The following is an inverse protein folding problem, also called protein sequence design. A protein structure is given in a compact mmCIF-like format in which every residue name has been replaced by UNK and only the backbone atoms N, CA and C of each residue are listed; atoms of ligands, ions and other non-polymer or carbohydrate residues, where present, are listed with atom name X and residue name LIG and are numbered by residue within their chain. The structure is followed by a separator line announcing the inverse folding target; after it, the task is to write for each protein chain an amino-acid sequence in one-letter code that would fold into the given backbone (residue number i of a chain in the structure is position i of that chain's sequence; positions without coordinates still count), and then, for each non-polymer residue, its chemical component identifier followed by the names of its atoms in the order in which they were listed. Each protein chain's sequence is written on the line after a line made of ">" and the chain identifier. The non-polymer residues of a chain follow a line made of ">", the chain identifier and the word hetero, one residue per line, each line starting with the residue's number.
data_IF_607482058090
#
_entry.id   IF_607482058090
#
_cell.length_a   1.000
_cell.length_b   1.000
_cell.length_c   1.000
_cell.angle_alpha   90.00
_cell.angle_beta   90.00
_cell.angle_gamma   90.00
#
_symmetry.space_group_name_H-M   'P 1'
#
loop_
_entity.id
_entity.type
_entity.pdbx_description
1 polymer ?
#
# COMPACT_ATOMS: atom_id res chain seq x y z
N UNK A 1 -38.85 -49.03 15.24
CA UNK A 1 -38.08 -48.14 15.63
C UNK A 1 -37.00 -48.60 14.58
N UNK A 2 -37.00 -47.28 14.20
CA UNK A 2 -36.69 -46.98 12.57
C UNK A 2 -35.49 -45.69 13.18
N UNK A 3 -34.13 -46.46 12.73
CA UNK A 3 -32.74 -45.60 13.18
C UNK A 3 -32.05 -44.57 12.01
N UNK A 4 -32.45 -43.77 12.62
CA UNK A 4 -31.30 -42.60 11.74
C UNK A 4 -30.34 -42.33 11.88
N UNK A 5 -29.81 -42.77 10.53
CA UNK A 5 -28.00 -42.64 10.37
C UNK A 5 -27.80 -41.23 9.92
N UNK A 6 -26.56 -40.31 11.12
CA UNK A 6 -26.58 -39.19 10.38
C UNK A 6 -25.13 -39.34 9.92
N UNK A 7 -25.28 -39.25 8.68
CA UNK A 7 -23.68 -38.98 7.64
C UNK A 7 -22.81 -37.91 8.46
N UNK A 8 -21.59 -38.16 9.31
CA UNK A 8 -21.04 -36.78 9.29
C UNK A 8 -19.76 -36.80 8.12
N UNK A 9 -20.01 -35.81 7.47
CA UNK A 9 -19.32 -35.42 6.19
C UNK A 9 -17.88 -34.91 6.66
N UNK A 10 -17.07 -35.35 6.97
CA UNK A 10 -15.85 -34.85 7.01
C UNK A 10 -15.01 -33.83 5.49
N UNK A 11 -15.71 -32.66 5.94
CA UNK A 11 -15.11 -31.82 4.67
C UNK A 11 -13.58 -31.49 5.47
N UNK A 12 -12.77 -32.25 4.36
CA UNK A 12 -11.04 -31.94 4.35
C UNK A 12 -10.79 -30.58 4.04
N UNK A 13 -10.56 -30.00 4.51
CA UNK A 13 -10.11 -28.24 4.20
C UNK A 13 -8.47 -28.53 3.37
N UNK A 14 -9.03 -28.72 1.82
CA UNK A 14 -7.44 -28.15 1.14
C UNK A 14 -6.70 -27.55 1.40
N UNK A 15 -5.82 -27.15 2.09
CA UNK A 15 -4.71 -26.28 2.25
C UNK A 15 -4.70 -25.33 1.28
N UNK A 16 -5.58 -25.02 0.30
CA UNK A 16 -4.97 -23.92 -0.79
C UNK A 16 -3.85 -23.44 -0.14
N UNK A 17 -2.24 -23.29 -1.17
CA UNK A 17 -1.30 -22.40 -0.78
C UNK A 17 -1.73 -20.89 -1.00
N UNK A 18 -0.78 -20.45 -0.24
CA UNK A 18 -1.01 -18.77 0.28
C UNK A 18 -1.19 -17.98 -1.24
N UNK A 19 -2.28 -17.14 -1.29
CA UNK A 19 -2.73 -16.85 -2.50
C UNK A 19 -1.65 -15.75 -2.90
N UNK A 20 -1.65 -15.29 -4.20
CA UNK A 20 -0.87 -13.98 -4.63
C UNK A 20 -2.03 -13.26 -4.26
N UNK A 21 -0.77 -12.35 -3.13
CA UNK A 21 -1.21 -10.52 -3.24
C UNK A 21 -0.75 -9.60 -4.12
N UNK A 22 -1.54 -9.06 -5.18
CA UNK A 22 -1.10 -8.02 -5.53
C UNK A 22 -1.48 -6.66 -5.43
N UNK A 23 -0.47 -5.86 -4.61
CA UNK A 23 -0.87 -4.82 -4.17
C UNK A 23 -0.69 -3.68 -5.08
N UNK A 24 -1.87 -2.84 -5.96
CA UNK A 24 -1.44 -1.62 -6.58
C UNK A 24 -1.82 -0.18 -5.87
N UNK A 25 -0.85 0.81 -6.01
CA UNK A 25 -1.10 1.60 -5.58
C UNK A 25 -0.85 2.92 -6.98
N UNK A 26 -2.06 3.85 -6.49
CA UNK A 26 -1.81 5.34 -7.60
C UNK A 26 -1.36 6.19 -6.84
N UNK A 27 -0.61 6.68 -7.63
CA UNK A 27 0.27 8.10 -6.95
C UNK A 27 -1.00 9.73 -6.76
N UNK A 28 -0.49 10.49 -5.94
CA UNK A 28 -1.66 11.38 -5.75
C UNK A 28 -2.73 11.34 -6.09
N UNK A 29 -3.53 10.34 -6.00
CA UNK A 29 -5.15 10.18 -6.46
C UNK A 29 -5.89 10.51 -5.40
N UNK A 30 -7.19 11.32 -5.60
CA UNK A 30 -7.81 11.36 -4.27
C UNK A 30 -8.97 10.45 -4.70
N UNK A 31 -9.95 9.90 -3.25
CA UNK A 31 -10.97 9.52 -3.69
C UNK A 31 -11.94 10.42 -4.34
N UNK A 32 -11.74 11.52 -4.78
CA UNK A 32 -12.52 11.83 -5.54
C UNK A 32 -12.64 11.67 -7.43
N UNK A 33 -11.58 11.02 -7.81
CA UNK A 33 -11.04 10.88 -8.99
C UNK A 33 -11.78 8.99 -9.80
N UNK A 34 -12.58 8.56 -8.64
CA UNK A 34 -13.31 7.49 -9.11
C UNK A 34 -14.21 7.29 -9.31
N UNK A 35 -15.03 6.59 -9.91
CA UNK A 35 -16.11 6.39 -10.14
C UNK A 35 -17.24 5.76 -9.38
N UNK A 36 -16.27 4.81 -8.71
CA UNK A 36 -17.40 4.17 -7.53
C UNK A 36 -17.05 4.87 -6.17
N UNK A 37 -16.50 6.01 -6.29
CA UNK A 37 -17.05 7.48 -4.77
C UNK A 37 -17.64 8.16 -5.61
N UNK A 38 -18.09 8.51 -6.70
CA UNK A 38 -18.94 9.41 -7.35
C UNK A 38 -18.18 10.70 -8.52
N UNK A 39 -17.06 10.24 -9.02
CA UNK A 39 -16.72 11.09 -10.23
C UNK A 39 -17.23 11.19 -11.29
N UNK A 40 -17.68 12.40 -11.54
CA UNK A 40 -18.14 12.00 -12.80
C UNK A 40 -17.02 13.11 -14.16
N UNK A 41 -15.71 13.27 -13.72
CA UNK A 41 -14.75 13.65 -14.66
C UNK A 41 -13.94 12.87 -15.15
N UNK A 42 -13.33 11.71 -13.96
CA UNK A 42 -12.75 10.49 -14.89
C UNK A 42 -13.13 8.91 -14.77
N UNK A 43 -12.56 8.31 -16.02
CA UNK A 43 -13.33 7.32 -16.38
C UNK A 43 -12.99 6.37 -15.95
N UNK A 44 -12.93 5.51 -14.46
CA UNK A 44 -12.50 4.43 -14.12
C UNK A 44 -12.99 3.22 -14.05
N UNK A 45 -13.62 2.65 -15.40
CA UNK A 45 -14.15 1.82 -15.33
C UNK A 45 -14.03 0.07 -15.18
N UNK A 46 -12.82 -0.21 -14.93
CA UNK A 46 -11.96 -1.08 -14.21
C UNK A 46 -12.10 -1.14 -13.06
N UNK A 47 -11.48 -0.25 -12.67
CA UNK A 47 -11.77 -0.21 -10.98
C UNK A 47 -12.73 -0.03 -10.60
N UNK A 48 -14.00 0.89 -11.22
CA UNK A 48 -15.14 0.52 -10.54
C UNK A 48 -15.95 -0.93 -10.64
N UNK A 49 -15.57 -1.64 -11.68
CA UNK A 49 -15.65 -3.00 -11.93
C UNK A 49 -15.31 -3.94 -10.53
N UNK A 50 -13.99 -3.76 -10.38
CA UNK A 50 -13.13 -3.85 -9.17
C UNK A 50 -13.78 -3.97 -8.18
N UNK A 51 -14.28 -2.64 -7.48
CA UNK A 51 -14.84 -2.24 -6.12
C UNK A 51 -15.81 -2.71 -6.08
N UNK A 52 -16.77 -3.08 -7.09
CA UNK A 52 -18.42 -3.59 -7.09
C UNK A 52 -18.39 -5.12 -6.72
N UNK A 53 -16.51 -5.83 -6.90
CA UNK A 53 -17.27 -7.48 -6.48
C UNK A 53 -15.74 -7.33 -4.87
N UNK A 54 -15.96 -6.02 -4.62
CA UNK A 54 -14.19 -5.92 -3.29
C UNK A 54 -15.15 -5.72 -1.85
N UNK A 55 -14.80 -5.45 -0.65
CA UNK A 55 -14.83 -5.19 -0.04
C UNK A 55 -14.19 -3.35 -0.42
N UNK A 56 -14.98 -2.38 0.60
CA UNK A 56 -14.76 -0.58 0.13
C UNK A 56 -14.28 -0.21 1.45
N UNK A 57 -13.19 0.56 1.23
CA UNK A 57 -13.06 1.29 2.64
C UNK A 57 -12.99 2.70 2.21
N UNK A 58 -14.38 3.33 2.44
CA UNK A 58 -14.67 4.71 2.02
C UNK A 58 -14.00 5.94 3.09
N UNK A 59 -13.15 5.53 4.00
CA UNK A 59 -13.01 6.08 4.86
C UNK A 59 -11.40 5.83 5.22
N UNK A 60 -10.70 5.80 3.79
CA UNK A 60 -8.86 5.78 4.21
C UNK A 60 -8.38 6.53 3.94
N UNK A 61 -7.55 6.26 4.69
CA UNK A 61 -6.27 7.86 5.53
C UNK A 61 -5.27 7.37 5.65
N UNK A 62 -4.46 8.13 4.63
CA UNK A 62 -3.10 7.96 4.49
C UNK A 62 -1.88 8.98 6.21
N UNK A 63 -1.41 8.01 6.66
CA UNK A 63 -0.69 8.58 7.83
C UNK A 63 -0.39 9.73 7.65
N UNK A 64 0.62 10.12 6.05
CA UNK A 64 0.69 11.34 5.99
C UNK A 64 0.18 11.89 4.67
N UNK A 65 0.36 12.82 4.06
CA UNK A 65 0.15 13.34 2.72
C UNK A 65 1.25 13.56 1.93
N UNK A 66 2.64 13.28 2.23
CA UNK A 66 3.46 13.07 1.40
C UNK A 66 4.54 11.85 0.76
N UNK A 67 4.72 11.57 -0.46
CA UNK A 67 5.01 10.66 -1.28
C UNK A 67 5.76 9.80 -0.73
N UNK A 68 7.18 9.63 -0.30
CA UNK A 68 8.10 8.75 0.66
C UNK A 68 7.93 8.23 1.87
N UNK A 69 7.44 9.22 2.57
CA UNK A 69 6.98 8.35 4.11
C UNK A 69 5.66 8.18 3.88
N UNK A 70 4.81 8.11 3.13
CA UNK A 70 3.56 7.34 2.96
C UNK A 70 3.52 5.86 2.68
N UNK A 71 4.68 5.76 1.42
CA UNK A 71 5.11 4.54 1.00
C UNK A 71 6.00 3.57 1.88
N UNK A 72 6.45 4.30 2.97
CA UNK A 72 7.49 3.72 4.11
C UNK A 72 6.28 2.86 4.98
N UNK A 73 5.09 3.90 5.05
CA UNK A 73 3.87 3.30 6.04
C UNK A 73 3.65 2.09 5.39
N UNK A 74 3.43 2.05 3.84
CA UNK A 74 2.74 0.95 3.45
C UNK A 74 3.41 -0.41 3.41
N UNK A 75 5.01 -0.18 3.62
CA UNK A 75 6.01 -0.99 3.46
C UNK A 75 6.44 -1.43 4.62
N UNK A 76 6.44 -0.65 5.76
CA UNK A 76 7.11 -1.22 6.86
C UNK A 76 5.93 -1.15 7.78
N UNK A 77 4.71 -1.03 8.01
CA UNK A 77 3.21 -0.90 9.07
C UNK A 77 3.75 0.10 10.01
N UNK A 78 5.04 1.40 9.78
CA UNK A 78 5.58 1.93 10.95
C UNK A 78 5.24 3.63 10.30
N UNK A 79 4.78 4.48 11.33
CA UNK A 79 4.15 5.56 11.49
C UNK A 79 5.77 6.22 10.91
N UNK A 80 5.69 7.34 10.57
CA UNK A 80 6.43 8.07 10.33
C UNK A 80 7.07 8.56 11.56
N UNK A 81 6.63 8.76 12.74
CA UNK A 81 7.42 9.46 14.10
C UNK A 81 7.88 7.90 14.41
N UNK A 82 7.94 6.49 14.31
CA UNK A 82 8.77 5.49 14.39
C UNK A 82 10.10 5.24 13.65
N UNK A 83 9.30 5.38 11.77
CA UNK A 83 10.24 5.19 10.96
C UNK A 83 11.83 6.29 11.18
N UNK A 84 11.34 7.72 11.52
CA UNK A 84 12.27 8.86 11.54
C UNK A 84 12.26 9.18 10.15
N UNK A 85 11.02 8.72 9.14
CA UNK A 85 10.91 9.10 7.38
C UNK A 85 9.52 10.45 8.12
N UNK A 86 10.23 12.27 8.09
CA UNK A 86 9.10 12.56 7.82
C UNK A 86 8.88 13.59 6.14
N UNK A 87 9.66 13.23 5.59
CA UNK A 87 9.80 14.51 4.37
C UNK A 87 10.31 13.06 3.08
N UNK A 88 9.69 13.84 1.62
CA UNK A 88 9.95 13.49 0.58
C UNK A 88 11.76 13.93 0.44
N UNK A 89 11.95 14.99 0.68
CA UNK A 89 13.60 15.59 0.70
C UNK A 89 14.31 16.09 1.79
N UNK A 90 14.65 14.10 2.92
CA UNK A 90 15.43 15.23 3.90
C UNK A 90 16.36 15.74 3.75
N UNK A 91 17.09 16.25 4.72
CA UNK A 91 18.50 17.36 4.85
C UNK A 91 19.58 16.77 3.55
N UNK A 92 20.04 17.46 2.93
CA UNK A 92 20.07 18.96 2.74
C UNK A 92 18.77 19.32 1.39
N UNK A 93 17.70 18.86 1.25
CA UNK A 93 16.33 19.15 0.85
C UNK A 93 16.25 18.90 -0.62
N UNK A 94 15.12 19.46 -0.89
CA UNK A 94 15.12 19.42 -2.74
C UNK A 94 16.21 20.30 -3.47
N UNK A 95 16.01 21.50 -2.98
CA UNK A 95 17.54 22.61 -3.62
C UNK A 95 18.71 21.28 -3.47
N UNK A 96 19.19 21.17 -2.91
CA UNK A 96 20.64 20.14 -2.59
C UNK A 96 20.29 19.37 -3.41
N UNK A 97 18.86 18.28 -3.48
CA UNK A 97 18.60 16.78 -4.44
C UNK A 97 19.27 17.94 -5.92
N UNK A 98 18.25 18.70 -5.92
CA UNK A 98 18.93 19.27 -7.55
C UNK A 98 19.89 19.73 -8.12
N UNK A 99 21.41 19.70 -7.10
CA UNK A 99 22.45 20.00 -7.76
C UNK A 99 23.24 19.31 -7.22
N UNK A 100 22.47 17.87 -6.87
CA UNK A 100 23.84 16.72 -6.96
C UNK A 100 24.04 16.57 -8.69
N UNK A 101 25.58 16.06 -8.12
CA UNK A 101 26.09 15.39 -10.08
C UNK A 101 26.15 14.21 -10.04
N UNK A 102 25.96 13.21 -9.16
CA UNK A 102 26.08 11.43 -9.39
C UNK A 102 25.03 10.61 -8.42
N UNK A 103 24.48 9.77 -8.89
CA UNK A 103 23.79 8.96 -8.52
C UNK A 103 24.29 8.38 -7.10
N UNK A 104 25.65 8.72 -6.91
CA UNK A 104 26.44 8.30 -5.59
C UNK A 104 25.73 9.16 -4.53
N UNK A 105 25.82 10.25 -4.83
CA UNK A 105 25.43 11.31 -3.89
C UNK A 105 24.05 11.76 -3.67
N UNK A 106 23.35 11.30 -4.86
CA UNK A 106 21.73 10.78 -4.66
C UNK A 106 21.53 10.02 -3.91
N UNK A 107 21.97 8.76 -3.69
CA UNK A 107 21.83 7.68 -3.19
C UNK A 107 22.58 7.90 -1.52
N UNK A 108 23.71 8.27 -1.04
CA UNK A 108 24.16 8.21 -0.12
C UNK A 108 23.32 8.89 0.83
N UNK A 109 22.54 10.39 -0.01
CA UNK A 109 21.53 11.18 1.14
C UNK A 109 20.30 11.26 0.95
N UNK A 110 19.69 10.13 0.55
CA UNK A 110 18.90 8.71 0.86
C UNK A 110 18.70 7.56 1.76
N UNK A 111 19.97 7.14 2.29
CA UNK A 111 20.24 5.90 2.54
C UNK A 111 19.48 5.41 3.48
N UNK A 112 19.44 6.14 4.26
CA UNK A 112 18.67 5.91 5.50
C UNK A 112 16.91 5.71 5.60
N UNK A 113 16.70 6.07 4.47
CA UNK A 113 15.06 5.75 4.34
C UNK A 113 15.07 4.06 3.62
N UNK A 114 15.66 4.10 3.16
CA UNK A 114 16.15 2.41 2.20
C UNK A 114 16.56 1.80 3.24
N UNK A 115 17.66 2.05 4.13
CA UNK A 115 17.73 0.92 4.89
C UNK A 115 16.71 0.44 5.73
N UNK A 116 15.40 1.46 6.63
CA UNK A 116 14.90 1.82 7.32
C UNK A 116 13.60 0.71 6.40
N UNK A 117 13.42 0.46 5.25
CA UNK A 117 12.81 -0.34 4.69
C UNK A 117 13.76 -2.05 4.43
N UNK A 118 14.73 -1.71 3.76
CA UNK A 118 15.15 -3.29 3.70
C UNK A 118 15.56 -3.71 5.23
N UNK A 119 15.98 -3.11 5.94
CA UNK A 119 15.81 -4.49 7.54
C UNK A 119 14.26 -4.33 8.15
N UNK A 120 13.27 -4.57 7.41
CA UNK A 120 11.97 -5.37 7.56
C UNK A 120 12.15 -6.61 7.50
N UNK A 121 11.48 -7.30 8.04
CA UNK A 121 11.11 -8.85 7.41
C UNK A 121 10.24 -8.54 6.61
N UNK A 122 10.50 -9.72 5.30
CA UNK A 122 9.68 -9.92 4.32
C UNK A 122 9.18 -11.11 4.26
#
# INVERSE_FOLDING_TARGET
>A
MKLLLLTLACVTSVALGAPNVVYIIADDQTSRDFGFMGSQDALTPHIDKLAAQSARFVNGYVPTSLCSPSLAVMLTGRYPHQSGLHYNHPPPGNTGFNKMQSRAEYEAARSVAFEIIRSQPT
#
